data_IF_287617411644
#
_entry.id   IF_287617411644
#
_cell.length_a   1.000
_cell.length_b   1.000
_cell.length_c   1.000
_cell.angle_alpha   90.00
_cell.angle_beta   90.00
_cell.angle_gamma   90.00
#
_symmetry.space_group_name_H-M   'P 1'
#
loop_
_entity.id
_entity.type
_entity.pdbx_description
1 polymer ?
#
# COMPACT_ATOMS: atom_id res chain seq x y z
N UNK A 1 40.35 -27.90 74.47
CA UNK A 1 39.67 -29.04 74.31
C UNK A 1 38.61 -29.22 73.42
N UNK A 2 38.79 -29.90 72.28
CA UNK A 2 37.94 -29.85 71.09
C UNK A 2 37.68 -31.36 70.71
N UNK A 3 36.58 -31.58 70.72
CA UNK A 3 35.68 -32.96 70.28
C UNK A 3 35.04 -32.57 69.55
N UNK A 4 35.34 -33.85 68.57
CA UNK A 4 34.80 -33.78 67.18
C UNK A 4 33.20 -34.12 66.84
N UNK A 5 32.48 -33.09 65.88
CA UNK A 5 31.52 -33.46 65.04
C UNK A 5 31.38 -34.84 64.31
N UNK A 6 30.37 -35.67 64.54
CA UNK A 6 30.13 -36.67 63.52
C UNK A 6 29.55 -36.53 62.49
N UNK A 7 29.50 -36.40 61.21
CA UNK A 7 28.68 -36.13 60.10
C UNK A 7 27.59 -37.53 59.84
N UNK A 8 26.70 -37.16 59.67
CA UNK A 8 25.63 -38.21 59.60
C UNK A 8 25.54 -38.19 58.04
N UNK A 9 26.04 -39.29 56.80
CA UNK A 9 25.37 -39.32 55.41
C UNK A 9 24.16 -39.99 55.61
N UNK A 10 23.28 -39.07 55.00
CA UNK A 10 21.73 -39.76 54.70
C UNK A 10 21.59 -39.75 53.52
N UNK A 11 21.55 -40.85 52.70
CA UNK A 11 21.52 -41.35 51.56
C UNK A 11 19.78 -41.15 51.16
N UNK A 12 19.63 -39.73 50.45
CA UNK A 12 18.40 -39.68 49.57
C UNK A 12 18.16 -40.27 48.07
N UNK A 13 17.48 -41.60 48.62
CA UNK A 13 17.32 -41.96 46.84
C UNK A 13 15.95 -41.35 45.90
N UNK A 14 16.17 -40.50 45.17
CA UNK A 14 15.28 -39.60 44.52
C UNK A 14 14.97 -40.30 43.33
N UNK A 15 13.86 -41.12 42.78
CA UNK A 15 13.23 -41.67 42.02
C UNK A 15 12.63 -40.26 41.27
N UNK A 16 12.73 -40.41 39.38
CA UNK A 16 12.34 -39.43 38.50
C UNK A 16 11.07 -39.30 38.67
N UNK A 17 9.92 -38.69 38.57
CA UNK A 17 8.82 -38.15 38.18
C UNK A 17 9.11 -37.77 36.61
N UNK A 18 8.80 -38.58 35.49
CA UNK A 18 8.52 -38.07 34.54
C UNK A 18 7.14 -37.35 34.42
N UNK A 19 7.17 -36.05 34.44
CA UNK A 19 6.54 -35.03 33.96
C UNK A 19 6.40 -35.20 32.20
N UNK A 20 5.46 -35.70 31.89
CA UNK A 20 5.12 -35.26 30.50
C UNK A 20 4.40 -33.70 30.07
N UNK A 21 5.33 -33.15 30.07
CA UNK A 21 4.47 -31.62 29.52
C UNK A 21 4.28 -31.98 27.97
N UNK A 22 2.89 -31.83 27.49
CA UNK A 22 2.88 -31.59 26.27
C UNK A 22 2.30 -30.44 26.11
N UNK A 23 3.56 -29.23 25.64
CA UNK A 23 3.65 -28.36 25.14
C UNK A 23 3.71 -28.29 24.10
N UNK A 24 2.71 -27.56 23.31
CA UNK A 24 2.48 -27.73 21.98
C UNK A 24 3.38 -26.48 21.67
N UNK A 25 4.43 -26.74 20.83
CA UNK A 25 5.17 -25.74 20.51
C UNK A 25 4.43 -25.48 19.42
N UNK A 26 3.74 -24.28 18.83
CA UNK A 26 3.23 -23.78 17.46
C UNK A 26 5.14 -23.83 16.47
N UNK A 27 4.49 -24.30 16.11
CA UNK A 27 5.63 -24.07 14.70
C UNK A 27 5.29 -22.92 14.47
N UNK A 28 6.31 -22.17 14.24
CA UNK A 28 6.11 -20.37 13.31
C UNK A 28 5.66 -20.97 12.22
N UNK A 29 4.64 -20.56 11.57
CA UNK A 29 3.97 -20.36 10.32
C UNK A 29 5.39 -19.65 9.22
N UNK A 30 6.09 -20.54 9.02
CA UNK A 30 7.03 -20.27 7.70
C UNK A 30 6.13 -20.35 5.88
N UNK A 31 5.46 -19.11 5.80
CA UNK A 31 5.15 -19.27 4.64
C UNK A 31 6.59 -19.91 3.64
N UNK A 32 5.73 -20.84 2.86
CA UNK A 32 6.69 -21.54 2.03
C UNK A 32 7.67 -20.45 0.81
N UNK A 33 8.95 -20.62 0.98
CA UNK A 33 9.78 -19.83 -0.03
C UNK A 33 9.62 -20.66 -1.55
N UNK A 34 8.19 -19.86 -2.08
CA UNK A 34 8.00 -20.28 -3.36
C UNK A 34 9.55 -19.85 -3.89
N UNK A 35 9.89 -21.09 -4.87
CA UNK A 35 11.31 -20.85 -5.63
C UNK A 35 10.94 -20.28 -7.15
N UNK A 36 11.43 -19.35 -7.56
CA UNK A 36 11.42 -18.11 -8.36
C UNK A 36 11.41 -19.41 -9.66
N UNK A 37 10.38 -19.56 -10.26
CA UNK A 37 9.97 -20.25 -11.44
C UNK A 37 10.30 -19.01 -12.72
N UNK A 38 10.37 -18.36 -12.61
CA UNK A 38 10.58 -17.13 -13.67
C UNK A 38 11.65 -17.04 -14.17
N UNK A 39 11.73 -17.11 -15.73
CA UNK A 39 12.98 -17.61 -16.00
C UNK A 39 13.57 -15.94 -17.52
N UNK A 40 14.15 -15.25 -17.39
CA UNK A 40 14.02 -13.93 -18.12
C UNK A 40 13.91 -14.53 -19.58
N UNK A 41 13.88 -13.59 -20.67
CA UNK A 41 13.77 -14.13 -21.74
C UNK A 41 15.11 -14.31 -22.15
N UNK A 42 15.48 -15.17 -23.20
CA UNK A 42 17.32 -15.41 -23.84
C UNK A 42 17.71 -13.97 -24.32
N UNK A 43 18.70 -13.63 -24.13
CA UNK A 43 19.57 -12.28 -24.18
C UNK A 43 19.26 -11.19 -23.82
N UNK A 44 18.45 -10.92 -22.78
CA UNK A 44 17.94 -10.09 -21.97
C UNK A 44 19.04 -9.27 -21.71
N UNK A 45 19.09 -7.76 -21.94
CA UNK A 45 20.32 -7.13 -21.41
C UNK A 45 20.08 -5.45 -21.64
N UNK A 46 20.70 -4.72 -20.97
CA UNK A 46 20.50 -3.05 -20.96
C UNK A 46 20.41 -2.68 -19.44
N UNK A 47 19.68 -1.64 -19.10
CA UNK A 47 19.29 -0.67 -18.47
C UNK A 47 18.06 -0.11 -18.29
N UNK A 48 17.58 -0.12 -17.22
CA UNK A 48 16.37 0.65 -17.11
C UNK A 48 15.61 1.90 -15.51
N UNK A 49 15.08 2.93 -16.23
CA UNK A 49 14.64 3.82 -15.29
C UNK A 49 13.16 3.34 -14.76
N UNK A 50 13.14 3.22 -13.44
CA UNK A 50 11.68 2.86 -12.92
C UNK A 50 11.85 4.24 -12.03
N UNK A 51 10.38 4.79 -12.40
CA UNK A 51 9.95 6.33 -11.64
C UNK A 51 8.75 5.15 -10.69
N UNK A 52 8.80 5.60 -9.47
CA UNK A 52 8.36 4.63 -8.31
C UNK A 52 7.73 5.32 -7.18
N UNK A 53 6.35 5.44 -7.19
CA UNK A 53 5.69 5.73 -5.76
C UNK A 53 5.09 5.53 -4.56
N UNK A 54 5.86 4.28 -4.85
CA UNK A 54 5.67 3.08 -3.70
C UNK A 54 7.07 3.13 -2.44
N UNK A 55 6.71 2.24 -1.66
CA UNK A 55 7.62 2.43 -0.20
C UNK A 55 9.25 2.06 -0.88
N UNK A 56 10.12 2.98 -0.61
CA UNK A 56 11.58 2.64 -1.24
C UNK A 56 11.94 1.07 -0.79
N UNK A 57 11.77 0.59 0.26
CA UNK A 57 12.26 -0.47 0.44
C UNK A 57 11.32 -1.75 -0.17
N UNK A 58 10.20 -1.52 -0.56
CA UNK A 58 9.25 -2.71 -1.46
C UNK A 58 9.94 -2.50 -2.30
N UNK A 59 10.37 -1.22 -3.43
CA UNK A 59 11.05 -0.85 -5.03
C UNK A 59 11.91 -1.38 -4.97
N UNK A 60 13.00 -1.02 -3.81
CA UNK A 60 14.31 -1.43 -3.51
C UNK A 60 14.58 -3.16 -3.44
N UNK A 61 13.90 -4.02 -2.50
CA UNK A 61 13.52 -5.40 -3.29
C UNK A 61 13.24 -6.38 -4.54
N UNK A 62 11.95 -5.49 -4.41
CA UNK A 62 11.99 -6.00 -6.09
C UNK A 62 12.70 -5.69 -7.18
N UNK A 63 13.48 -4.57 -7.16
CA UNK A 63 14.31 -4.34 -8.02
C UNK A 63 15.27 -5.33 -7.76
N UNK A 64 16.25 -5.31 -6.83
CA UNK A 64 17.42 -6.14 -6.68
C UNK A 64 16.72 -7.70 -6.80
N UNK A 65 15.79 -8.32 -6.49
CA UNK A 65 15.04 -9.31 -6.91
C UNK A 65 15.01 -9.78 -8.12
N UNK A 66 14.88 -8.37 -8.87
CA UNK A 66 14.82 -8.93 -10.59
C UNK A 66 16.04 -8.75 -11.44
N UNK A 67 16.66 -7.90 -10.65
CA UNK A 67 18.12 -7.33 -11.43
C UNK A 67 19.20 -9.17 -11.22
N UNK A 68 19.21 -9.03 -10.20
CA UNK A 68 19.71 -11.02 -9.65
C UNK A 68 19.35 -12.00 -10.56
N UNK A 69 17.96 -11.89 -11.02
CA UNK A 69 17.82 -13.04 -11.56
C UNK A 69 17.97 -12.73 -13.33
N UNK A 70 17.73 -11.38 -13.71
CA UNK A 70 17.88 -11.15 -15.34
C UNK A 70 19.19 -10.84 -15.58
N UNK A 71 19.55 -9.90 -14.89
CA UNK A 71 21.43 -9.20 -14.84
C UNK A 71 20.94 -7.98 -15.75
N UNK A 72 19.95 -7.38 -15.90
CA UNK A 72 19.02 -5.96 -15.73
C UNK A 72 19.32 -5.09 -14.86
N UNK A 73 19.83 -4.09 -15.11
CA UNK A 73 19.85 -3.09 -14.13
C UNK A 73 19.06 -2.16 -14.28
N UNK A 74 18.01 -2.03 -12.90
CA UNK A 74 17.13 -0.90 -13.11
C UNK A 74 17.92 0.28 -12.10
N UNK A 75 17.71 1.56 -12.26
CA UNK A 75 17.68 2.58 -11.41
C UNK A 75 16.22 3.29 -11.41
N UNK A 76 16.32 3.18 -9.91
CA UNK A 76 14.57 3.75 -9.11
C UNK A 76 14.96 5.47 -8.54
N UNK A 77 13.53 6.21 -9.59
CA UNK A 77 13.97 7.29 -9.39
C UNK A 77 12.42 7.28 -7.83
N UNK A 78 12.44 7.17 -6.81
CA UNK A 78 11.05 7.49 -5.66
C UNK A 78 10.98 8.96 -5.40
N UNK A 79 9.39 8.75 -5.54
CA UNK A 79 9.03 10.07 -4.73
C UNK A 79 7.40 9.92 -4.75
N UNK A 80 6.49 11.01 -4.24
CA UNK A 80 5.12 10.96 -4.19
C UNK A 80 4.48 11.12 -5.76
N UNK A 81 3.47 10.50 -5.69
CA UNK A 81 2.66 10.29 -6.98
C UNK A 81 2.38 11.92 -7.81
N UNK A 82 2.35 12.95 -7.18
CA UNK A 82 2.27 13.98 -7.64
C UNK A 82 3.39 14.39 -7.92
N UNK A 83 4.68 14.13 -7.24
CA UNK A 83 5.93 14.67 -7.73
C UNK A 83 6.37 13.73 -9.05
N UNK A 84 6.32 12.50 -9.13
CA UNK A 84 6.61 11.92 -10.49
C UNK A 84 5.43 11.82 -11.62
N UNK A 85 3.91 12.57 -11.42
CA UNK A 85 3.65 13.10 -12.29
C UNK A 85 4.36 14.76 -12.74
N UNK A 86 4.17 15.25 -12.29
CA UNK A 86 4.71 16.67 -12.48
C UNK A 86 6.58 16.53 -13.37
N UNK A 87 7.11 15.64 -12.77
CA UNK A 87 7.77 14.86 -13.84
C UNK A 87 7.90 14.79 -14.60
N UNK A 88 7.38 13.90 -15.50
CA UNK A 88 6.87 13.29 -16.32
C UNK A 88 6.46 14.25 -17.62
N UNK A 89 5.17 15.17 -16.82
CA UNK A 89 4.79 16.09 -17.48
C UNK A 89 6.03 17.12 -18.23
N UNK A 90 6.81 17.69 -16.88
CA UNK A 90 7.97 18.53 -17.06
C UNK A 90 9.32 17.76 -18.26
N UNK A 91 8.95 16.65 -18.48
CA UNK A 91 10.27 15.79 -19.02
C UNK A 91 9.38 15.85 -20.80
N UNK A 92 8.11 15.83 -20.83
CA UNK A 92 6.77 15.87 -21.68
C UNK A 92 7.35 14.25 -22.75
N UNK A 93 7.63 14.82 -23.67
CA UNK A 93 7.65 13.59 -25.24
C UNK A 93 8.94 12.80 -25.00
N UNK A 94 9.69 13.46 -24.11
CA UNK A 94 11.21 12.50 -23.93
C UNK A 94 11.26 11.82 -22.58
N UNK A 95 10.93 11.07 -21.48
CA UNK A 95 10.19 11.29 -20.03
C UNK A 95 11.89 10.35 -20.27
N UNK A 96 12.86 10.22 -19.01
CA UNK A 96 13.73 9.43 -18.63
C UNK A 96 13.46 8.16 -18.39
N UNK A 97 11.93 8.07 -17.68
CA UNK A 97 11.76 6.78 -16.99
C UNK A 97 10.90 5.82 -18.41
N UNK A 98 11.37 4.50 -17.99
CA UNK A 98 11.33 3.14 -18.75
C UNK A 98 9.52 2.44 -18.61
N UNK A 99 9.93 2.56 -17.23
CA UNK A 99 8.06 1.98 -16.49
C UNK A 99 8.17 2.66 -15.20
N UNK A 100 7.15 3.11 -14.99
CA UNK A 100 6.35 3.90 -13.95
C UNK A 100 5.40 3.15 -13.31
N UNK A 101 5.28 2.79 -11.88
CA UNK A 101 4.84 2.00 -10.83
C UNK A 101 4.11 3.50 -9.64
N UNK A 102 2.81 3.87 -9.94
CA UNK A 102 2.64 4.68 -9.32
C UNK A 102 1.86 4.05 -7.91
N UNK A 103 1.16 4.68 -6.56
CA UNK A 103 0.13 4.44 -5.60
C UNK A 103 -0.69 4.79 -6.29
N UNK A 104 -1.31 5.57 -7.31
CA UNK A 104 -2.88 5.99 -7.97
C UNK A 104 -3.07 5.52 -9.04
N UNK A 105 -4.56 4.95 -9.40
CA UNK A 105 -4.97 4.44 -10.56
C UNK A 105 -5.45 6.07 -11.45
N UNK A 106 -6.06 6.77 -11.22
CA UNK A 106 -6.59 7.72 -11.67
C UNK A 106 -5.17 9.06 -12.40
N UNK A 107 -3.95 8.82 -12.16
CA UNK A 107 -3.22 9.00 -13.11
C UNK A 107 -2.40 8.31 -14.39
N UNK A 108 -2.48 7.13 -13.87
CA UNK A 108 -2.07 5.86 -14.87
C UNK A 108 -3.32 6.16 -15.93
N UNK A 109 -4.72 6.10 -15.44
CA UNK A 109 -5.56 5.94 -16.56
C UNK A 109 -5.43 7.05 -17.48
N UNK A 110 -5.09 8.32 -16.68
CA UNK A 110 -4.65 9.67 -17.86
C UNK A 110 -3.47 9.44 -18.63
N UNK A 111 -2.45 8.76 -18.41
CA UNK A 111 -1.23 8.45 -19.27
C UNK A 111 -1.42 7.62 -20.35
N UNK A 112 -2.68 6.90 -20.28
CA UNK A 112 -3.56 5.94 -21.18
C UNK A 112 -4.22 6.04 -22.15
N UNK A 113 -5.11 7.14 -21.85
CA UNK A 113 -5.57 7.90 -22.24
C UNK A 113 -5.26 8.72 -23.68
N UNK A 114 -4.12 9.77 -23.05
CA UNK A 114 -3.05 9.97 -23.62
C UNK A 114 -2.40 9.45 -24.78
N UNK A 115 -2.24 7.84 -24.91
CA UNK A 115 -1.64 7.41 -25.40
C UNK A 115 0.00 7.27 -25.37
N UNK A 116 0.73 7.42 -24.17
CA UNK A 116 1.88 7.41 -23.41
C UNK A 116 2.40 6.57 -22.67
N UNK A 117 1.35 5.23 -22.57
CA UNK A 117 1.59 3.61 -22.71
C UNK A 117 2.18 2.73 -23.40
N UNK A 118 2.60 1.90 -23.43
CA UNK A 118 2.59 0.86 -24.19
C UNK A 118 1.74 -0.78 -23.65
N UNK A 119 1.24 -0.69 -24.50
CA UNK A 119 0.17 -1.96 -23.68
C UNK A 119 0.82 -2.94 -24.07
N UNK A 120 0.80 -3.95 -22.25
CA UNK A 120 1.27 -5.18 -22.52
C UNK A 120 0.68 -6.15 -21.38
N UNK A 121 0.42 -7.15 -21.48
CA UNK A 121 0.15 -8.58 -20.99
C UNK A 121 1.13 -9.70 -20.69
N UNK A 122 1.21 -9.71 -18.86
CA UNK A 122 2.49 -10.26 -18.48
C UNK A 122 1.54 -11.71 -18.31
N UNK A 123 2.82 -12.17 -18.04
CA UNK A 123 2.19 -14.04 -17.77
C UNK A 123 1.81 -14.01 -16.52
N UNK A 124 0.53 -14.68 -16.39
CA UNK A 124 -0.26 -15.16 -14.78
C UNK A 124 -1.00 -13.68 -14.84
N UNK A 125 -1.51 -13.03 -16.30
CA UNK A 125 -2.50 -11.78 -16.05
C UNK A 125 -3.98 -11.92 -15.37
N UNK A 126 -4.49 -13.75 -16.05
CA UNK A 126 -5.57 -14.16 -15.33
C UNK A 126 -5.70 -14.61 -13.69
N UNK A 127 -4.69 -14.45 -13.11
CA UNK A 127 -4.87 -14.37 -11.74
C UNK A 127 -4.97 -13.05 -11.17
N UNK A 128 -4.80 -11.99 -12.32
CA UNK A 128 -5.00 -11.12 -11.26
C UNK A 128 -6.36 -10.50 -11.03
N UNK A 129 -7.04 -9.53 -9.81
CA UNK A 129 -7.91 -8.92 -9.83
C UNK A 129 -9.06 -8.30 -10.88
N UNK A 130 -9.99 -8.48 -11.77
CA UNK A 130 -10.20 -8.26 -12.71
C UNK A 130 -10.86 -6.76 -13.01
N UNK A 131 -10.97 -6.13 -11.70
CA UNK A 131 -10.96 -4.86 -11.89
C UNK A 131 -9.61 -4.25 -11.86
N UNK A 132 -8.45 -4.62 -11.54
CA UNK A 132 -7.10 -4.39 -11.91
C UNK A 132 -6.55 -4.25 -13.00
N UNK A 133 -6.78 -4.53 -14.38
CA UNK A 133 -6.38 -4.68 -15.40
C UNK A 133 -7.23 -3.15 -16.39
N UNK A 134 -6.47 -2.49 -16.98
CA UNK A 134 -6.93 -1.66 -17.96
C UNK A 134 -7.69 -2.36 -19.27
N UNK A 135 -8.23 -1.90 -19.87
CA UNK A 135 -9.15 -2.73 -20.94
C UNK A 135 -8.29 -3.08 -22.04
N UNK A 136 -7.55 -2.14 -22.22
CA UNK A 136 -6.34 -1.77 -23.53
C UNK A 136 -5.24 -2.63 -22.90
N UNK A 137 -4.66 -3.24 -21.98
CA UNK A 137 -3.83 -3.35 -21.38
C UNK A 137 -2.87 -2.40 -21.17
N UNK A 138 -2.82 -1.08 -21.64
CA UNK A 138 -1.87 0.21 -20.95
C UNK A 138 -1.41 0.49 -19.80
N UNK A 139 -1.83 -0.23 -18.88
CA UNK A 139 -1.56 -0.31 -17.22
C UNK A 139 -2.49 -1.63 -16.35
N UNK A 140 -1.75 -1.62 -15.31
CA UNK A 140 -2.37 -2.99 -14.49
C UNK A 140 -1.58 -2.45 -13.05
N UNK A 141 -2.92 -2.94 -12.43
CA UNK A 141 -2.85 -3.25 -10.74
C UNK A 141 -1.66 -4.38 -10.45
N UNK A 142 -0.46 -3.81 -9.96
CA UNK A 142 0.81 -5.12 -9.51
C UNK A 142 0.64 -4.88 -8.21
N UNK A 143 0.08 -4.36 -6.97
CA UNK A 143 -0.58 -4.73 -5.82
C UNK A 143 -1.86 -3.60 -5.43
N UNK A 144 -1.91 -2.94 -4.30
CA UNK A 144 -3.20 -2.79 -3.59
C UNK A 144 -2.95 -2.28 -1.85
N UNK A 145 -3.53 -1.30 -1.60
CA UNK A 145 -4.22 -0.91 -0.20
C UNK A 145 -5.19 -0.16 0.15
N UNK A 146 -5.59 -0.78 1.10
CA UNK A 146 -6.79 -0.26 1.54
C UNK A 146 -6.65 1.28 2.26
N UNK A 147 -7.74 1.62 1.98
CA UNK A 147 -7.63 3.70 2.33
C UNK A 147 -8.72 3.42 3.57
N UNK A 148 -8.25 3.66 4.92
CA UNK A 148 -8.35 3.43 6.17
C UNK A 148 -8.50 4.54 6.99
N UNK A 149 -9.36 4.29 8.23
CA UNK A 149 -9.13 5.69 9.41
C UNK A 149 -8.32 4.66 10.10
N UNK A 150 -7.29 5.47 10.34
CA UNK A 150 -5.95 5.26 11.12
C UNK A 150 -5.66 5.83 12.58
N UNK A 151 -5.89 4.93 13.41
CA UNK A 151 -6.69 5.39 14.20
C UNK A 151 -4.94 5.49 15.75
N UNK A 152 -4.78 6.67 16.41
CA UNK A 152 -4.01 6.33 17.78
C UNK A 152 -4.75 6.43 18.43
N UNK A 153 -4.44 5.40 19.03
CA UNK A 153 -5.88 4.31 20.23
C UNK A 153 -5.08 5.05 21.51
N UNK A 154 -4.43 5.84 22.00
CA UNK A 154 -3.29 6.38 23.41
C UNK A 154 -4.29 7.94 23.28
N UNK A 155 -4.82 8.53 21.84
CA UNK A 155 -5.05 9.77 21.82
C UNK A 155 -6.12 10.26 20.88
N UNK A 156 -6.64 9.41 20.42
CA UNK A 156 -8.17 9.22 20.08
C UNK A 156 -9.68 8.79 21.44
N UNK A 157 -10.24 10.45 20.57
CA UNK A 157 -11.19 10.42 22.01
C UNK A 157 -12.18 8.55 22.45
N UNK A 158 -12.28 7.88 20.86
CA UNK A 158 -12.89 6.58 20.74
C UNK A 158 -12.39 6.02 19.86
N UNK A 159 -12.93 5.09 19.35
CA UNK A 159 -12.46 4.46 17.84
C UNK A 159 -13.93 4.93 16.84
N UNK A 160 -13.69 5.00 15.93
CA UNK A 160 -14.22 6.11 14.58
C UNK A 160 -15.30 4.80 14.51
N UNK A 161 -16.46 4.49 13.97
CA UNK A 161 -17.06 3.40 13.11
C UNK A 161 -17.20 3.85 11.86
N UNK A 162 -17.28 4.91 11.19
CA UNK A 162 -17.44 5.35 9.86
C UNK A 162 -16.89 7.19 9.86
N UNK A 163 -16.59 7.23 8.52
CA UNK A 163 -16.12 8.57 8.18
C UNK A 163 -16.71 9.86 8.41
N UNK A 164 -18.14 9.69 8.88
CA UNK A 164 -18.96 10.76 8.99
C UNK A 164 -18.46 11.28 10.79
N UNK A 165 -18.18 10.19 11.35
CA UNK A 165 -17.88 9.90 12.97
C UNK A 165 -17.03 11.29 13.15
N UNK A 166 -16.08 11.19 12.25
CA UNK A 166 -14.86 12.27 12.65
C UNK A 166 -15.14 13.83 12.29
N UNK A 167 -16.55 14.15 11.84
CA UNK A 167 -16.84 15.25 12.15
C UNK A 167 -17.32 15.88 13.31
N UNK A 168 -17.52 14.72 14.13
CA UNK A 168 -18.08 14.61 15.35
C UNK A 168 -17.46 15.83 16.75
N UNK A 169 -17.98 16.48 18.13
CA UNK A 169 -17.20 17.42 18.38
C UNK A 169 -15.59 16.98 19.26
N UNK A 170 -16.15 15.08 19.70
CA UNK A 170 -15.11 14.99 20.06
C UNK A 170 -13.55 15.11 19.54
N UNK A 171 -13.64 14.90 17.83
CA UNK A 171 -12.33 14.80 17.19
C UNK A 171 -12.03 15.91 16.70
N UNK A 172 -12.62 16.95 17.02
CA UNK A 172 -12.14 18.80 16.67
C UNK A 172 -10.62 18.87 16.90
N UNK A 173 -10.15 19.70 15.77
CA UNK A 173 -8.75 19.58 15.28
C UNK A 173 -7.66 17.94 15.67
N UNK A 174 -8.61 16.86 15.44
CA UNK A 174 -7.75 15.80 16.14
C UNK A 174 -7.78 14.50 14.31
N UNK A 175 -7.93 15.26 13.89
CA UNK A 175 -8.19 14.13 11.90
C UNK A 175 -7.25 15.50 11.20
N UNK A 176 -6.51 14.28 10.63
CA UNK A 176 -5.61 14.69 9.43
C UNK A 176 -5.71 13.67 8.49
N UNK A 177 -5.27 14.74 7.02
CA UNK A 177 -5.62 13.87 5.59
C UNK A 177 -4.73 14.04 5.01
N UNK A 178 -4.04 13.10 4.00
CA UNK A 178 -2.68 13.52 3.49
C UNK A 178 -3.42 14.23 2.31
N UNK A 179 -2.61 15.04 1.71
CA UNK A 179 -2.42 15.90 0.74
C UNK A 179 -2.89 15.39 -0.30
N UNK A 180 -4.14 15.36 -1.08
CA UNK A 180 -4.65 14.77 -2.56
C UNK A 180 -3.70 15.30 -3.93
N UNK A 181 -2.97 16.54 -3.78
CA UNK A 181 -2.34 16.79 -4.74
C UNK A 181 -0.81 16.33 -4.91
N UNK A 182 -0.49 15.48 -3.10
CA UNK A 182 0.85 14.86 -2.92
C UNK A 182 0.66 13.67 -2.83
N UNK A 183 -0.35 13.03 -2.23
CA UNK A 183 -0.77 11.49 -1.79
C UNK A 183 -1.95 11.38 -3.27
N UNK A 184 -1.02 10.24 -3.89
CA UNK A 184 -1.90 9.32 -4.76
C UNK A 184 -3.33 8.95 -4.03
N UNK A 185 -3.22 7.88 -3.35
CA UNK A 185 -4.23 7.31 -2.86
C UNK A 185 -5.08 8.10 -1.99
N UNK A 186 -5.16 9.54 -1.66
CA UNK A 186 -5.93 10.63 -1.15
C UNK A 186 -6.53 10.89 -2.28
N UNK A 187 -6.12 11.06 -3.10
CA UNK A 187 -6.74 11.79 -4.55
C UNK A 187 -7.61 10.70 -5.21
N UNK A 188 -6.99 9.61 -4.84
CA UNK A 188 -7.75 8.63 -5.34
C UNK A 188 -9.32 8.14 -4.52
N UNK A 189 -8.72 7.84 -3.39
CA UNK A 189 -10.08 8.13 -2.17
C UNK A 189 -11.20 9.19 -2.50
N UNK A 190 -10.47 10.36 -2.31
CA UNK A 190 -11.49 11.12 -2.89
C UNK A 190 -12.15 11.49 -4.21
N UNK A 191 -12.01 10.75 -4.99
CA UNK A 191 -12.44 10.87 -6.32
C UNK A 191 -13.92 9.63 -6.09
N UNK A 192 -13.21 8.51 -5.58
CA UNK A 192 -13.97 7.28 -5.03
C UNK A 192 -15.43 7.73 -4.39
N UNK A 193 -15.13 8.36 -3.08
CA UNK A 193 -16.36 9.05 -2.48
C UNK A 193 -17.27 9.78 -3.09
N UNK A 194 -16.43 11.00 -3.95
CA UNK A 194 -17.56 11.37 -5.35
C UNK A 194 -18.23 10.98 -5.94
N UNK A 195 -17.42 9.87 -6.67
CA UNK A 195 -18.65 8.92 -7.21
C UNK A 195 -19.06 8.11 -6.86
N UNK A 196 -19.39 7.47 -5.59
CA UNK A 196 -19.80 6.62 -5.01
C UNK A 196 -20.95 7.49 -4.24
N UNK A 197 -20.98 8.42 -3.74
CA UNK A 197 -22.01 9.28 -3.06
C UNK A 197 -22.70 10.14 -3.59
N UNK A 198 -22.06 11.65 -5.48
CA UNK A 198 -22.44 12.04 -5.65
C UNK A 198 -21.84 13.28 -5.31
N UNK A 199 -22.11 14.24 -5.89
CA UNK A 199 -20.70 15.21 -5.44
C UNK A 199 -21.26 16.30 -3.79
N UNK A 200 -23.17 16.18 -3.61
CA UNK A 200 -23.71 17.08 -2.75
C UNK A 200 -23.45 16.49 -1.50
N UNK A 201 -23.37 14.87 -1.64
CA UNK A 201 -23.46 14.23 0.09
C UNK A 201 -21.65 14.20 0.23
N UNK A 202 -20.36 13.93 -1.03
CA UNK A 202 -19.31 13.70 -0.67
C UNK A 202 -18.95 15.16 -0.32
N UNK A 203 -19.03 16.07 -0.68
CA UNK A 203 -18.97 17.94 -0.39
C UNK A 203 -19.39 17.76 1.12
N UNK A 204 -20.86 17.42 1.00
CA UNK A 204 -21.10 17.86 3.05
C UNK A 204 -20.58 17.11 3.90
N UNK A 205 -20.31 15.71 3.66
CA UNK A 205 -18.64 14.94 4.63
C UNK A 205 -17.49 16.03 4.90
N UNK A 206 -17.21 16.58 3.76
CA UNK A 206 -15.80 17.34 3.75
C UNK A 206 -16.33 18.56 4.16
N UNK A 207 -17.16 19.43 4.52
CA UNK A 207 -17.36 20.59 4.97
C UNK A 207 -17.67 20.60 6.31
N UNK A 208 -18.19 19.32 6.71
CA UNK A 208 -17.93 18.71 7.93
C UNK A 208 -17.21 18.77 9.05
N UNK A 209 -16.04 17.65 7.90
CA UNK A 209 -14.81 17.65 8.45
C UNK A 209 -13.91 18.84 8.69
N UNK A 210 -14.07 20.03 7.85
CA UNK A 210 -13.12 21.08 7.82
C UNK A 210 -13.90 22.07 8.91
N UNK A 211 -15.35 21.95 8.91
CA UNK A 211 -15.65 22.71 9.72
C UNK A 211 -15.49 21.87 11.38
N UNK A 212 -15.29 20.84 11.04
CA UNK A 212 -14.13 20.29 12.83
C UNK A 212 -12.91 20.69 13.03
N UNK A 213 -12.16 21.37 12.00
CA UNK A 213 -10.93 21.96 12.12
C UNK A 213 -9.57 20.09 11.35
N UNK A 214 -10.31 19.58 10.43
CA UNK A 214 -9.70 18.50 9.86
C UNK A 214 -8.33 18.97 9.43
N UNK A 215 -7.31 18.46 9.31
CA UNK A 215 -6.06 18.81 8.85
C UNK A 215 -5.61 18.36 7.58
N UNK A 216 -4.97 18.87 6.47
CA UNK A 216 -4.48 18.58 5.21
C UNK A 216 -3.08 18.86 5.39
N UNK A 217 -2.32 17.58 5.12
CA UNK A 217 -0.49 17.60 5.65
C UNK A 217 -0.18 16.71 4.41
N UNK A 218 0.86 16.87 3.15
CA UNK A 218 1.82 16.73 3.57
C UNK A 218 1.65 15.04 2.23
N UNK A 219 2.02 13.94 1.90
CA UNK A 219 1.89 13.01 2.04
C UNK A 219 1.63 11.41 2.58
N UNK A 220 1.63 10.38 2.36
CA UNK A 220 1.09 9.22 3.57
C UNK A 220 2.20 9.58 4.49
N UNK A 221 3.32 9.54 4.33
CA UNK A 221 4.22 9.49 5.52
C UNK A 221 4.21 10.24 6.26
N UNK A 222 4.24 11.76 6.54
CA UNK A 222 4.18 13.01 7.11
C UNK A 222 2.68 12.92 7.94
N UNK A 223 1.92 12.31 7.48
CA UNK A 223 0.57 11.99 7.86
C UNK A 223 0.53 10.59 8.57
N UNK A 224 1.12 9.97 8.87
CA UNK A 224 1.35 9.03 9.51
C UNK A 224 2.05 9.04 10.88
N UNK A 225 3.24 9.91 10.47
CA UNK A 225 4.27 10.51 11.63
C UNK A 225 3.61 11.24 12.46
N UNK A 226 2.66 12.00 12.00
CA UNK A 226 1.38 13.19 13.01
C UNK A 226 1.17 11.81 14.13
N UNK A 227 0.33 11.34 13.50
CA UNK A 227 -0.51 10.43 14.28
C UNK A 227 0.32 9.62 15.32
N UNK A 228 1.32 8.85 14.60
CA UNK A 228 2.32 8.41 14.96
C UNK A 228 2.74 9.12 16.58
N UNK A 229 3.37 10.52 16.19
CA UNK A 229 3.69 11.52 17.25
C UNK A 229 2.50 11.49 18.80
N UNK A 230 1.38 11.02 18.20
CA UNK A 230 0.02 11.95 18.85
C UNK A 230 -0.01 12.97 18.57
N UNK A 231 0.43 13.94 17.67
CA UNK A 231 -0.13 15.23 17.66
C UNK A 231 -1.69 14.98 16.71
N UNK A 232 -1.69 14.24 16.04
CA UNK A 232 -3.26 14.19 15.42
C UNK A 232 -3.68 12.52 15.95
N UNK A 233 -5.21 12.64 16.09
CA UNK A 233 -5.69 10.94 16.67
C UNK A 233 -5.81 10.21 15.60
N UNK A 234 -5.93 10.77 14.48
CA UNK A 234 -6.59 9.70 13.59
C UNK A 234 -6.57 10.53 12.03
N UNK A 235 -6.13 9.57 10.88
CA UNK A 235 -6.34 9.71 9.65
C UNK A 235 -7.03 9.30 8.64
N UNK A 236 -7.75 10.20 8.39
CA UNK A 236 -8.73 10.30 7.16
C UNK A 236 -8.22 9.31 5.88
N UNK A 237 -8.64 8.37 5.44
CA UNK A 237 -7.67 7.65 4.32
C UNK A 237 -6.37 7.65 4.21
N UNK A 238 -6.10 7.37 5.42
CA UNK A 238 -4.56 6.40 5.60
C UNK A 238 -4.11 5.15 5.28
N UNK A 239 -3.11 4.78 4.54
CA UNK A 239 -2.99 3.25 3.88
C UNK A 239 -2.69 2.35 5.00
N UNK A 240 -3.30 1.29 5.13
CA UNK A 240 -3.63 0.36 5.87
C UNK A 240 -2.49 -0.54 5.93
N UNK A 241 -1.30 -0.76 5.15
CA UNK A 241 -0.57 -1.13 4.98
C UNK A 241 1.40 -0.50 5.76
N UNK A 242 0.92 0.51 5.97
CA UNK A 242 1.81 1.42 6.89
C UNK A 242 1.64 1.41 8.32
N UNK A 243 0.34 1.59 8.38
CA UNK A 243 -0.34 1.40 10.09
C UNK A 243 -0.17 0.28 10.50
N UNK A 244 -0.08 -1.26 9.69
CA UNK A 244 -0.24 -2.25 10.08
C UNK A 244 1.29 -2.71 10.20
N UNK A 245 2.68 -2.31 9.89
CA UNK A 245 4.33 -2.08 10.02
C UNK A 245 4.04 -1.09 10.93
N UNK A 246 3.58 -0.04 11.32
CA UNK A 246 4.07 0.43 12.60
C UNK A 246 3.27 -0.13 13.95
N UNK A 247 1.87 -1.07 13.61
CA UNK A 247 1.48 -1.28 14.72
C UNK A 247 2.32 -2.71 15.18
N UNK A 248 2.82 -3.06 14.48
CA UNK A 248 3.95 -4.37 14.34
C UNK A 248 5.43 -4.33 15.29
N UNK A 249 5.40 -2.95 15.11
CA UNK A 249 6.58 -2.38 15.95
C UNK A 249 6.26 -1.73 16.98
N UNK A 250 5.04 -1.77 17.76
CA UNK A 250 4.67 -1.70 18.80
C UNK A 250 3.78 -0.08 18.81
N UNK A 251 3.15 0.66 18.36
CA UNK A 251 2.71 1.76 17.80
C UNK A 251 1.44 1.88 17.76
N UNK A 252 1.29 2.41 18.94
CA UNK A 252 -0.46 2.04 19.27
C UNK A 252 -1.31 2.42 18.19
N UNK A 253 -1.52 1.99 17.01
CA UNK A 253 -2.10 2.14 15.69
C UNK A 253 -3.74 0.88 16.06
N UNK A 254 -4.94 1.15 15.46
CA UNK A 254 -5.44 0.78 14.70
C UNK A 254 -5.53 0.58 13.52
N UNK A 255 -6.14 -0.08 12.88
CA UNK A 255 -6.73 0.50 11.38
C UNK A 255 -8.26 -0.07 11.12
N UNK A 256 -8.88 0.68 11.07
CA UNK A 256 -10.64 0.60 10.88
C UNK A 256 -10.80 0.71 9.71
N UNK A 257 -11.89 -0.25 8.98
CA UNK A 257 -12.47 -0.43 7.67
C UNK A 257 -13.57 0.70 8.37
N UNK A 258 -14.41 2.10 7.18
CA UNK A 258 -15.36 2.59 7.67
C UNK A 258 -16.72 1.64 7.55
N UNK A 259 -17.83 1.52 7.48
CA UNK A 259 -18.91 1.04 8.04
C UNK A 259 -19.83 1.56 6.56
N UNK A 260 -19.72 2.30 6.16
CA UNK A 260 -20.17 2.94 4.85
C UNK A 260 -19.02 1.86 3.70
N UNK A 261 -18.07 1.75 3.72
CA UNK A 261 -16.88 1.32 3.00
C UNK A 261 -15.90 1.88 2.78
N UNK A 262 -14.72 1.84 1.98
CA UNK A 262 -13.51 2.17 1.80
C UNK A 262 -13.22 2.32 0.66
N UNK A 263 -11.82 2.22 -0.09
CA UNK A 263 -11.85 1.63 -1.08
C UNK A 263 -10.34 0.96 -0.88
N UNK A 264 -10.17 0.08 -2.15
CA UNK A 264 -9.04 -0.48 -2.32
C UNK A 264 -8.36 -0.10 -3.69
N UNK A 265 -7.19 1.16 -3.77
CA UNK A 265 -6.55 1.65 -4.43
C UNK A 265 -5.49 1.00 -5.03
N UNK A 266 -5.62 -0.23 -6.55
CA UNK A 266 -4.38 -0.59 -7.48
C UNK A 266 -3.48 0.13 -6.92
N UNK A 267 -2.49 -0.32 -7.23
CA UNK A 267 -0.91 0.78 -7.92
C UNK A 267 -0.64 -0.04 -9.04
N UNK A 268 -0.83 1.11 -9.82
CA UNK A 268 -0.77 0.52 -11.56
C UNK A 268 0.93 0.63 -11.91
N UNK A 269 1.10 -0.02 -12.57
CA UNK A 269 2.60 -0.38 -13.29
C UNK A 269 2.19 0.07 -14.55
N UNK A 270 3.12 0.56 -15.65
CA UNK A 270 2.90 0.89 -16.89
C UNK A 270 4.41 0.53 -17.50
N UNK A 271 4.17 0.51 -18.67
CA UNK A 271 5.57 0.95 -19.17
C UNK A 271 4.88 2.23 -20.61
N UNK A 272 6.00 3.23 -20.64
CA UNK A 272 6.22 4.06 -21.12
C UNK A 272 6.32 4.02 -22.48
N UNK A 273 5.61 4.35 -23.65
CA UNK A 273 5.46 4.23 -25.24
C UNK A 273 6.99 4.47 -25.79
N UNK A 274 7.49 5.52 -25.10
CA UNK A 274 9.13 5.78 -25.63
C UNK A 274 10.49 5.53 -25.09
N UNK A 275 10.17 4.16 -23.75
CA UNK A 275 10.97 3.15 -23.76
C UNK A 275 11.81 3.13 -24.81
N UNK A 276 13.50 3.31 -24.85
CA UNK A 276 14.15 2.65 -25.74
C UNK A 276 15.03 0.91 -25.47
N UNK A 277 14.36 0.69 -24.18
CA UNK A 277 14.59 -1.16 -24.38
C UNK A 277 13.13 -1.84 -23.33
N UNK A 278 12.13 -1.91 -24.88
CA UNK A 278 10.70 -2.52 -24.32
C UNK A 278 11.06 -3.67 -24.37
N UNK A 279 11.92 -4.63 -24.45
CA UNK A 279 12.36 -5.93 -24.03
C UNK A 279 12.54 -5.85 -22.25
N UNK A 280 13.35 -5.08 -21.68
CA UNK A 280 14.08 -5.46 -20.66
C UNK A 280 12.50 -4.68 -19.70
N UNK A 281 12.15 -3.75 -20.46
CA UNK A 281 10.60 -2.77 -19.50
C UNK A 281 9.40 -3.84 -19.56
N UNK A 282 9.48 -4.97 -20.76
CA UNK A 282 8.18 -6.47 -20.52
C UNK A 282 8.67 -7.17 -19.18
N UNK A 283 9.95 -7.13 -19.45
CA UNK A 283 10.56 -8.32 -18.46
C UNK A 283 10.66 -8.22 -17.29
N UNK A 284 10.57 -6.81 -16.86
CA UNK A 284 10.56 -6.10 -15.48
C UNK A 284 8.74 -6.37 -14.84
N UNK A 285 7.99 -6.18 -15.84
CA UNK A 285 6.38 -6.20 -15.54
C UNK A 285 6.13 -7.17 -15.27
N UNK A 286 6.51 -8.48 -16.33
CA UNK A 286 6.11 -9.86 -16.34
C UNK A 286 6.75 -10.42 -14.86
N UNK A 287 8.10 -9.83 -14.02
CA UNK A 287 8.48 -10.39 -13.36
C UNK A 287 8.07 -9.68 -11.79
N UNK A 288 7.09 -8.79 -11.94
CA UNK A 288 6.45 -8.27 -11.09
C UNK A 288 5.10 -8.96 -10.87
N UNK A 289 4.39 -9.63 -12.00
CA UNK A 289 3.38 -10.34 -11.74
C UNK A 289 3.85 -11.63 -11.11
N UNK A 290 5.42 -12.14 -11.29
CA UNK A 290 5.46 -13.85 -10.91
C UNK A 290 4.91 -14.23 -9.00
N UNK A 291 4.39 -15.09 -8.55
CA UNK A 291 4.42 -15.46 -7.22
C UNK A 291 5.69 -15.02 -6.52
N UNK A 292 6.83 -14.87 -6.64
CA UNK A 292 7.92 -14.01 -5.91
C UNK A 292 7.86 -13.08 -5.66
N UNK A 293 7.47 -12.09 -6.75
CA UNK A 293 7.41 -10.60 -6.46
C UNK A 293 6.40 -9.78 -5.90
N UNK A 294 4.76 -11.16 -5.86
CA UNK A 294 3.65 -10.73 -5.26
C UNK A 294 4.16 -11.36 -3.80
N UNK A 295 4.72 -11.95 -3.49
CA UNK A 295 5.06 -12.43 -2.18
C UNK A 295 6.07 -11.61 -1.37
N UNK A 296 6.64 -10.57 -2.37
CA UNK A 296 7.66 -9.57 -2.00
C UNK A 296 6.13 -8.33 -1.32
N UNK A 297 5.40 -8.17 -1.86
CA UNK A 297 4.14 -7.21 -1.95
C UNK A 297 3.43 -7.50 -0.57
N UNK A 298 2.98 -9.13 -0.44
CA UNK A 298 2.37 -9.67 0.71
C UNK A 298 2.90 -9.30 2.11
N UNK A 299 4.75 -9.51 1.98
CA UNK A 299 5.72 -9.38 2.70
C UNK A 299 5.51 -8.18 3.52
N UNK A 300 5.22 -6.89 2.45
CA UNK A 300 5.53 -5.58 2.81
C UNK A 300 3.92 -4.86 2.91
N UNK A 301 3.26 -5.98 3.45
CA UNK A 301 1.40 -6.09 4.30
C UNK A 301 0.76 -4.89 2.95
N UNK A 302 1.28 -5.72 1.35
CA UNK A 302 0.46 -4.69 0.53
C UNK A 302 -0.90 -6.05 0.23
N UNK A 303 -1.69 -5.75 -0.29
CA UNK A 303 -2.61 -7.00 -1.16
C UNK A 303 -2.29 -7.10 -2.73
N UNK A 304 -1.89 -8.44 -2.72
CA UNK A 304 -1.08 -8.61 -3.70
C UNK A 304 -2.52 -8.54 -4.95
N UNK A 305 -1.81 -8.38 -6.45
CA UNK A 305 -2.56 -8.55 -7.52
C UNK A 305 -3.45 -9.61 -7.82
N UNK A 306 -2.51 -10.77 -7.30
CA UNK A 306 -2.81 -12.34 -8.12
C UNK A 306 -3.69 -12.54 -6.91
N UNK A 307 -4.85 -13.41 -6.82
CA UNK A 307 -5.63 -13.64 -6.43
C UNK A 307 -5.38 -15.33 -5.42
N UNK A 308 -4.27 -15.59 -6.40
CA UNK A 308 -3.44 -16.92 -5.41
C UNK A 308 -2.26 -16.82 -4.72
N UNK A 309 -2.39 -15.31 -4.03
CA UNK A 309 -1.01 -15.35 -3.19
C UNK A 309 -2.09 -14.61 -2.21
N UNK A 310 -1.54 -15.10 -1.00
CA UNK A 310 -2.03 -14.56 0.48
C UNK A 310 -1.69 -13.70 0.99
N UNK A 311 -2.27 -12.27 1.78
CA UNK A 311 -1.62 -11.66 2.25
C UNK A 311 -0.88 -12.28 3.38
N UNK A 312 0.00 -11.07 4.24
CA UNK A 312 0.83 -10.86 5.29
C UNK A 312 -0.37 -11.34 6.51
N UNK A 313 -0.21 -12.43 7.08
CA UNK A 313 -0.80 -12.74 8.74
C UNK A 313 -1.15 -11.30 9.43
N UNK A 314 -2.91 -11.15 9.59
CA UNK A 314 -2.82 -9.61 10.59
C UNK A 314 -3.24 -8.55 9.72
N UNK A 315 -3.51 -8.64 8.27
CA UNK A 315 -3.70 -7.98 7.57
C UNK A 315 -4.86 -8.23 6.44
N UNK A 316 -6.08 -7.49 5.96
CA UNK A 316 -7.29 -7.62 5.23
C UNK A 316 -6.72 -8.41 3.82
N UNK A 317 -7.87 -8.94 3.81
CA UNK A 317 -7.33 -9.44 2.08
C UNK A 317 -8.53 -8.74 1.24
N UNK A 318 -8.40 -9.17 -0.26
CA UNK A 318 -9.14 -8.14 -0.84
C UNK A 318 -10.50 -8.50 -0.49
N UNK A 319 -11.46 -9.38 -0.22
CA UNK A 319 -12.66 -10.04 0.29
C UNK A 319 -13.24 -9.28 1.49
N UNK A 320 -12.39 -8.98 2.27
CA UNK A 320 -12.74 -8.41 3.48
C UNK A 320 -12.50 -7.24 3.89
N UNK A 321 -12.06 -6.38 3.06
CA UNK A 321 -12.40 -4.88 2.62
C UNK A 321 -13.72 -4.77 1.67
N UNK A 322 -14.64 -3.99 2.78
CA UNK A 322 -15.93 -3.47 1.99
C UNK A 322 -15.60 -2.21 1.41
N UNK A 323 -15.95 -2.57 0.02
CA UNK A 323 -15.66 -1.23 -0.99
C UNK A 323 -16.62 -0.24 -1.92
N UNK A 324 -16.69 0.91 -1.30
CA UNK A 324 -17.83 1.94 -1.93
C UNK A 324 -18.13 1.35 -2.92
N UNK A 325 -19.15 1.53 -3.54
CA UNK A 325 -19.92 1.38 -4.75
C UNK A 325 -19.45 2.26 -5.91
N UNK A 326 -18.66 2.17 -6.75
CA UNK A 326 -18.18 3.00 -7.80
C UNK A 326 -17.11 1.97 -8.65
N UNK A 327 -16.65 2.31 -9.88
CA UNK A 327 -15.67 1.81 -10.91
C UNK A 327 -15.34 2.89 -11.17
N UNK A 328 -13.38 2.49 -11.47
CA UNK A 328 -12.51 3.13 -12.00
C UNK A 328 -12.87 3.78 -13.28
N UNK A 329 -13.83 3.39 -14.27
CA UNK A 329 -14.13 3.65 -15.36
C UNK A 329 -15.29 5.19 -15.31
N UNK A 330 -15.72 5.02 -13.64
CA UNK A 330 -16.41 6.24 -13.47
C UNK A 330 -15.68 7.49 -13.16
N UNK A 331 -14.59 7.60 -12.67
CA UNK A 331 -13.81 8.62 -11.98
C UNK A 331 -12.51 8.43 -13.13
N UNK A 332 -12.62 8.07 -14.10
CA UNK A 332 -11.50 8.28 -15.01
C UNK A 332 -11.95 9.26 -16.34
N UNK A 333 -11.12 10.53 -16.04
CA UNK A 333 -11.01 12.16 -16.64
C UNK A 333 -11.45 12.94 -15.89
N UNK A 334 -11.86 12.42 -14.51
CA UNK A 334 -13.06 13.37 -13.83
C UNK A 334 -12.38 13.53 -12.55
N UNK A 335 -10.93 12.90 -12.09
CA UNK A 335 -9.83 13.10 -10.96
C UNK A 335 -9.27 14.32 -10.71
N UNK A 336 -8.96 14.96 -12.08
CA UNK A 336 -8.20 16.33 -12.15
C UNK A 336 -9.64 17.52 -11.71
N UNK A 337 -10.43 17.39 -12.40
CA UNK A 337 -11.77 18.27 -12.11
C UNK A 337 -12.02 18.18 -10.45
N UNK A 338 -12.21 17.21 -10.02
CA UNK A 338 -12.20 16.56 -8.53
C UNK A 338 -11.27 17.04 -7.36
N UNK A 339 -9.93 16.99 -7.89
CA UNK A 339 -8.83 17.59 -7.27
C UNK A 339 -8.85 18.84 -7.00
N UNK A 340 -9.17 19.66 -8.29
CA UNK A 340 -9.02 21.14 -8.47
C UNK A 340 -10.40 21.55 -7.90
N UNK A 341 -11.38 21.26 -7.40
CA UNK A 341 -12.81 21.74 -6.55
C UNK A 341 -12.16 21.48 -5.23
N UNK A 342 -12.03 20.61 -4.98
CA UNK A 342 -11.04 20.42 -3.28
C UNK A 342 -10.19 21.31 -3.07
N UNK A 343 -9.52 21.64 -3.59
CA UNK A 343 -8.40 22.54 -3.85
C UNK A 343 -8.65 23.73 -3.19
N UNK A 344 -9.69 24.52 -4.09
CA UNK A 344 -10.39 25.40 -4.20
C UNK A 344 -11.54 25.64 -2.63
N UNK A 345 -12.03 24.51 -2.66
CA UNK A 345 -12.87 24.53 -1.58
C UNK A 345 -12.22 24.64 0.09
N UNK A 346 -11.09 24.03 0.05
CA UNK A 346 -10.65 23.65 1.70
C UNK A 346 -9.06 23.76 1.62
N UNK A 347 -7.87 24.25 0.65
CA UNK A 347 -6.86 24.22 0.69
C UNK A 347 -6.39 25.64 0.00
N UNK A 348 -6.41 27.20 0.84
CA UNK A 348 -6.52 28.24 0.34
C UNK A 348 -4.76 29.00 0.68
#
# INVERSE_FOLDING_TARGET
>A
MSLPRRVFIAAVVSAPLAATACGRHGTPNTVPAVTSSWTPPPGLHGELTLYSANPADLADELVAAFTKASGVKVTVFSAETGKITAKLDKEGPHPVADVVYLASWTPAAQYDLDGRTLPYSPRGIDRVHAGWIAKNHGFLGRDGSALTMVVNTKVAPRLPNDWADLAAPEFRGKVIMPDPRESGTARDLLAAMVSAWGKDDAWAVFDSLFANSMAVRGGNGPALDEVTAGTSAVILGGVDYAAYDAAAKGVPLRVISPASGTIITPRPVFILNTTKNPAAAKALVDYMFTPEAQQISAAHKMIPARTDIAVAPGTRTYDEVKQLPFSWDQIKGNGAAILTEFTQRYLH
#
